data_IF_694805114278
#
_entry.id   IF_694805114278
#
_cell.length_a   1.000
_cell.length_b   1.000
_cell.length_c   1.000
_cell.angle_alpha   90.00
_cell.angle_beta   90.00
_cell.angle_gamma   90.00
#
_symmetry.space_group_name_H-M   'P 1'
#
loop_
_entity.id
_entity.type
_entity.pdbx_description
1 polymer ?
#
# COMPACT_ATOMS: atom_id res chain seq x y z
N UNK A 1 -14.20 -9.09 7.11
CA UNK A 1 -14.57 -7.58 7.64
C UNK A 1 -13.01 -7.39 7.58
N UNK A 2 -12.17 -8.03 8.49
CA UNK A 2 -10.96 -7.51 8.30
C UNK A 2 -9.75 -7.83 7.02
N UNK A 3 -9.99 -9.08 6.55
CA UNK A 3 -9.76 -9.70 4.58
C UNK A 3 -10.18 -8.89 3.86
N UNK A 4 -11.58 -8.34 4.16
CA UNK A 4 -11.85 -7.50 2.91
C UNK A 4 -11.19 -6.12 2.80
N UNK A 5 -10.71 -5.30 3.80
CA UNK A 5 -10.36 -4.36 3.76
C UNK A 5 -8.34 -4.31 3.38
N UNK A 6 -7.87 -5.77 3.76
CA UNK A 6 -6.72 -5.86 3.17
C UNK A 6 -6.68 -5.92 2.20
N UNK A 7 -7.59 -7.07 1.59
CA UNK A 7 -7.98 -7.08 0.03
C UNK A 7 -7.98 -5.71 -0.73
N UNK A 8 -8.92 -5.08 -0.77
CA UNK A 8 -9.39 -3.74 -0.91
C UNK A 8 -7.91 -2.51 -1.04
N UNK A 9 -7.55 -2.66 0.38
CA UNK A 9 -6.10 -1.90 0.64
C UNK A 9 -5.05 -2.16 -0.52
N UNK A 10 -4.56 -3.56 -0.39
CA UNK A 10 -4.12 -3.91 -1.63
C UNK A 10 -4.05 -3.77 -3.41
N UNK A 11 -5.37 -4.03 -3.19
CA UNK A 11 -5.90 -3.67 -4.86
C UNK A 11 -5.45 -1.90 -4.94
N UNK A 12 -5.78 -1.44 -4.02
CA UNK A 12 -5.75 0.37 -4.42
C UNK A 12 -4.03 0.23 -4.74
N UNK A 13 -3.50 -0.55 -3.49
CA UNK A 13 -1.51 0.53 -3.67
C UNK A 13 -1.08 -0.33 -4.95
N UNK A 14 -1.61 -1.58 -5.00
CA UNK A 14 -1.05 -1.97 -6.43
C UNK A 14 -1.03 -1.47 -7.55
N UNK A 15 -2.50 -0.46 -7.88
CA UNK A 15 -2.61 -0.13 -9.25
C UNK A 15 -2.05 1.48 -8.67
N UNK A 16 -1.83 2.19 -7.73
CA UNK A 16 -1.21 3.21 -7.66
C UNK A 16 0.45 3.36 -7.28
N UNK A 17 1.40 2.49 -7.14
CA UNK A 17 2.79 2.20 -7.16
C UNK A 17 3.05 0.68 -8.15
N UNK A 18 3.45 1.44 -8.70
CA UNK A 18 4.37 0.21 -10.06
C UNK A 18 5.72 0.33 -10.20
N UNK A 19 6.30 1.34 -9.23
CA UNK A 19 7.59 1.82 -9.07
C UNK A 19 8.14 2.47 -7.69
N UNK A 20 9.67 2.38 -7.22
CA UNK A 20 9.98 2.72 -5.94
C UNK A 20 9.67 4.10 -5.78
N UNK A 21 9.95 4.89 -6.84
CA UNK A 21 9.07 6.22 -6.63
C UNK A 21 7.63 6.29 -6.99
N UNK A 22 6.86 5.77 -7.30
CA UNK A 22 5.42 5.61 -7.08
C UNK A 22 5.55 5.48 -5.61
N UNK A 23 5.59 4.46 -4.65
CA UNK A 23 5.84 4.33 -3.36
C UNK A 23 6.07 5.50 -2.54
N UNK A 24 7.79 5.78 -2.62
CA UNK A 24 7.84 7.05 -1.97
C UNK A 24 7.04 8.37 -1.94
N UNK A 25 6.16 8.08 -2.56
CA UNK A 25 5.47 9.53 -3.57
C UNK A 25 4.02 8.86 -2.67
N UNK A 26 3.63 7.97 -2.35
CA UNK A 26 2.34 7.14 -2.13
C UNK A 26 2.56 7.74 -0.21
N UNK A 27 3.88 7.24 0.20
CA UNK A 27 4.16 7.77 1.60
C UNK A 27 4.00 9.24 1.78
N UNK A 28 4.72 9.91 0.80
CA UNK A 28 4.74 11.49 1.07
C UNK A 28 3.23 12.02 1.16
N UNK A 29 2.38 12.03 0.71
CA UNK A 29 1.02 12.12 0.25
C UNK A 29 -0.12 11.51 0.51
N UNK A 30 -0.05 10.26 1.19
CA UNK A 30 -1.35 9.57 1.02
C UNK A 30 -1.40 8.56 2.45
N UNK A 31 -0.33 8.17 2.90
CA UNK A 31 -0.20 6.64 3.80
C UNK A 31 -1.10 8.11 5.54
N UNK A 32 -1.10 8.81 5.38
CA UNK A 32 -2.17 9.16 6.69
C UNK A 32 -3.40 8.27 6.53
N UNK A 33 -4.31 9.06 5.19
CA UNK A 33 -5.43 9.01 4.95
C UNK A 33 -5.51 7.61 4.85
N UNK A 34 -5.11 6.61 4.14
CA UNK A 34 -4.86 5.22 4.31
C UNK A 34 -4.65 4.95 5.71
N UNK A 35 -4.28 5.16 6.53
CA UNK A 35 -3.90 4.46 8.23
C UNK A 35 -5.24 5.19 8.82
N UNK A 36 -5.99 6.24 8.31
CA UNK A 36 -7.62 6.86 9.08
C UNK A 36 -8.54 5.74 8.45
N UNK A 37 -8.16 5.57 6.94
CA UNK A 37 -9.46 4.24 6.39
C UNK A 37 -9.03 3.08 6.54
N UNK A 38 -8.36 2.22 6.50
CA UNK A 38 -7.60 0.92 6.92
C UNK A 38 -7.14 0.76 8.15
N UNK A 39 -6.53 1.21 9.05
CA UNK A 39 -5.97 0.90 10.19
C UNK A 39 -4.74 0.51 10.02
N UNK A 40 -3.96 1.28 10.90
CA UNK A 40 -1.87 1.20 10.45
C UNK A 40 -1.90 -0.02 10.15
N UNK A 41 -1.83 -1.09 11.07
CA UNK A 41 -1.26 -2.34 10.79
C UNK A 41 -1.99 -3.12 9.31
N UNK A 42 -2.95 -2.79 9.01
CA UNK A 42 -3.18 -3.18 7.42
C UNK A 42 -2.34 -2.43 6.43
N UNK A 43 -2.37 -1.01 6.53
CA UNK A 43 -1.23 -0.57 5.56
C UNK A 43 -0.35 -0.75 6.00
N UNK A 44 0.39 -1.12 6.65
CA UNK A 44 2.26 -1.44 7.00
C UNK A 44 1.83 -3.03 6.19
N UNK A 45 1.38 -3.67 6.54
CA UNK A 45 1.02 -5.25 5.92
C UNK A 45 0.96 -5.27 4.53
N UNK A 46 -0.28 -4.68 3.76
CA UNK A 46 -0.27 -4.20 2.45
C UNK A 46 1.03 -3.38 1.45
N UNK A 47 1.63 -2.09 2.52
CA UNK A 47 2.82 -1.62 1.66
C UNK A 47 3.81 -2.64 1.63
N UNK A 48 4.68 -3.23 2.77
CA UNK A 48 5.32 -4.15 2.79
C UNK A 48 5.12 -5.39 1.62
N UNK A 49 4.20 -6.12 1.34
CA UNK A 49 3.64 -7.08 0.28
C UNK A 49 4.04 -6.33 -1.14
N UNK A 50 3.16 -4.69 -1.43
CA UNK A 50 3.55 -4.18 -3.08
C UNK A 50 5.29 -3.43 -2.92
N UNK A 51 5.58 -3.38 -1.60
CA UNK A 51 7.07 -3.29 -1.63
C UNK A 51 7.77 -4.58 -2.39
N UNK A 52 7.28 -5.69 -1.89
CA UNK A 52 8.27 -7.01 -1.92
C UNK A 52 8.40 -7.52 -3.68
N UNK A 53 6.78 -6.85 -3.70
CA UNK A 53 6.16 -7.28 -5.73
C UNK A 53 6.91 -6.23 -6.21
N UNK A 54 7.49 -4.77 -6.04
CA UNK A 54 8.41 -3.29 -7.11
C UNK A 54 9.43 -3.83 -6.74
N UNK A 55 10.10 -4.43 -6.08
CA UNK A 55 11.36 -4.96 -5.70
C UNK A 55 11.82 -5.70 -6.79
N UNK A 56 10.66 -6.90 -7.21
CA UNK A 56 11.13 -7.77 -8.23
C UNK A 56 10.91 -7.70 -9.61
N UNK A 57 10.75 -6.60 -9.90
CA UNK A 57 10.67 -5.65 -10.93
C UNK A 57 11.19 -4.75 -11.20
N UNK A 58 12.49 -4.01 -10.42
CA UNK A 58 13.50 -3.35 -10.59
C UNK A 58 14.80 -4.12 -10.30
#
# INVERSE_FOLDING_TARGET
MFMDKMDRCTHILTAYICSSRDYCNFIDTQLNDFILEYGENVVESCLHQVMVLVSRYN
#
